data_IF_661363745495
#
_entry.id   IF_661363745495
#
_cell.length_a   1.000
_cell.length_b   1.000
_cell.length_c   1.000
_cell.angle_alpha   90.00
_cell.angle_beta   90.00
_cell.angle_gamma   90.00
#
_symmetry.space_group_name_H-M   'P 1'
#
loop_
_entity.id
_entity.type
_entity.pdbx_description
1 polymer ?
#
# COMPACT_ATOMS: atom_id res chain seq x y z
N UNK A 1 -38.38 19.27 22.29
CA UNK A 1 -37.96 20.25 23.40
C UNK A 1 -36.84 19.88 23.52
N UNK A 2 -35.91 20.42 23.82
CA UNK A 2 -35.37 21.89 24.30
C UNK A 2 -33.97 21.84 23.56
N UNK A 3 -34.21 23.26 23.06
CA UNK A 3 -33.35 24.28 22.61
C UNK A 3 -32.60 24.56 23.53
N UNK A 4 -31.11 24.60 23.36
CA UNK A 4 -30.22 25.06 24.27
C UNK A 4 -28.47 26.25 23.07
N UNK A 5 -29.14 27.16 22.35
CA UNK A 5 -28.68 27.89 22.59
C UNK A 5 -27.35 28.21 22.41
N UNK A 6 -27.13 29.42 21.10
CA UNK A 6 -25.95 29.66 20.50
C UNK A 6 -24.80 30.63 21.69
N UNK A 7 -25.48 30.40 22.83
CA UNK A 7 -24.87 31.58 24.03
C UNK A 7 -23.31 31.28 24.37
N UNK A 8 -22.95 30.36 24.53
CA UNK A 8 -21.74 29.30 25.17
C UNK A 8 -20.26 29.50 24.47
N UNK A 9 -20.43 29.96 23.12
CA UNK A 9 -19.46 29.59 22.04
C UNK A 9 -19.12 31.49 21.51
N UNK A 10 -19.46 32.49 22.29
CA UNK A 10 -19.40 33.90 22.54
C UNK A 10 -18.77 34.52 23.22
N UNK A 11 -18.59 33.52 24.69
CA UNK A 11 -17.76 33.70 26.13
C UNK A 11 -16.17 33.36 25.43
N UNK A 12 -15.66 32.59 24.89
CA UNK A 12 -14.79 31.87 24.53
C UNK A 12 -13.20 32.67 23.84
N UNK A 13 -14.47 33.60 23.31
CA UNK A 13 -13.91 33.84 22.08
C UNK A 13 -13.17 35.63 22.73
N UNK A 14 -13.45 35.80 23.34
CA UNK A 14 -13.57 37.64 24.23
C UNK A 14 -12.32 37.13 25.53
N UNK A 15 -12.22 35.92 25.67
CA UNK A 15 -10.54 36.22 27.11
C UNK A 15 -9.49 35.73 26.04
N UNK A 16 -9.40 35.79 24.65
CA UNK A 16 -7.71 35.68 24.18
C UNK A 16 -7.17 36.38 23.26
N UNK A 17 -8.08 37.99 23.70
CA UNK A 17 -7.56 38.84 22.59
C UNK A 17 -7.55 39.99 24.25
N UNK A 18 -7.55 39.99 24.92
CA UNK A 18 -7.40 40.82 26.33
C UNK A 18 -5.45 40.63 27.00
N UNK A 19 -4.97 39.67 26.25
CA UNK A 19 -3.14 39.52 26.62
C UNK A 19 -2.33 39.87 25.83
N UNK A 20 -2.59 40.29 24.85
CA UNK A 20 -1.54 40.52 23.75
C UNK A 20 -1.53 42.32 23.54
N UNK A 21 -2.11 43.32 24.16
CA UNK A 21 -2.05 44.86 24.52
C UNK A 21 -1.21 45.35 25.57
N UNK A 22 -0.37 44.57 26.39
CA UNK A 22 0.33 45.26 27.35
C UNK A 22 1.82 45.09 27.00
N UNK A 23 2.37 46.07 26.26
CA UNK A 23 4.12 46.21 26.46
C UNK A 23 4.52 46.96 25.56
N UNK A 24 3.83 48.22 25.29
CA UNK A 24 4.03 49.41 24.51
C UNK A 24 3.88 50.80 25.08
N UNK A 25 4.80 51.02 26.04
CA UNK A 25 4.51 52.20 26.28
C UNK A 25 5.36 52.90 26.87
N UNK A 26 6.02 54.14 26.15
CA UNK A 26 7.02 54.94 25.86
C UNK A 26 7.38 55.75 27.03
N UNK A 27 8.44 56.60 26.70
CA UNK A 27 9.22 57.40 27.83
C UNK A 27 9.51 58.38 28.50
N UNK A 28 10.42 59.03 29.00
CA UNK A 28 10.37 60.32 28.94
C UNK A 28 11.70 60.96 28.35
N UNK A 29 11.90 61.64 27.56
CA UNK A 29 12.44 63.00 27.18
C UNK A 29 12.71 63.90 28.57
N UNK A 30 13.93 64.44 28.74
CA UNK A 30 14.73 65.72 29.35
C UNK A 30 15.96 65.71 29.73
N UNK A 31 17.23 66.65 29.13
CA UNK A 31 17.22 67.83 29.24
C UNK A 31 18.57 68.16 28.70
N UNK A 32 18.91 68.83 27.96
CA UNK A 32 19.09 70.69 27.60
C UNK A 32 20.34 70.84 28.73
N UNK A 33 21.08 71.27 27.94
CA UNK A 33 22.42 72.48 27.90
C UNK A 33 23.72 71.87 28.48
N UNK A 34 24.71 72.36 27.74
CA UNK A 34 26.07 73.23 27.94
C UNK A 34 26.60 72.40 26.99
N UNK A 35 27.74 72.87 25.88
CA UNK A 35 28.55 73.75 26.14
C UNK A 35 29.12 74.27 25.09
N UNK A 36 29.03 75.70 24.39
CA UNK A 36 29.78 76.04 23.05
C UNK A 36 31.15 75.82 23.64
N UNK A 37 32.36 75.54 22.76
CA UNK A 37 33.61 75.29 23.27
C UNK A 37 34.34 74.23 22.92
N UNK A 38 34.92 74.24 21.67
CA UNK A 38 36.03 73.54 20.98
C UNK A 38 35.81 73.12 20.00
N UNK A 39 35.43 73.76 18.84
CA UNK A 39 35.71 73.87 17.47
C UNK A 39 36.81 74.31 16.67
N UNK A 40 37.88 73.50 17.49
CA UNK A 40 39.30 73.83 16.55
C UNK A 40 40.33 72.58 17.23
N UNK A 41 40.19 71.70 16.46
CA UNK A 41 41.26 70.62 16.99
C UNK A 41 41.03 69.55 16.11
N UNK A 42 40.17 68.76 15.73
CA UNK A 42 39.59 68.06 14.95
C UNK A 42 40.08 67.76 13.14
N UNK A 43 41.02 68.05 12.74
CA UNK A 43 41.43 68.41 10.44
C UNK A 43 42.93 67.77 11.05
N UNK A 44 43.57 66.82 11.39
CA UNK A 44 44.85 66.25 11.36
C UNK A 44 44.47 64.62 11.70
N UNK A 45 43.36 64.37 11.78
CA UNK A 45 43.82 62.65 12.27
C UNK A 45 42.47 61.63 10.76
N UNK A 46 42.63 62.11 9.86
CA UNK A 46 42.45 61.41 8.80
C UNK A 46 43.06 61.22 7.41
N UNK A 47 44.09 60.49 8.48
CA UNK A 47 45.58 60.01 7.67
C UNK A 47 46.12 58.70 8.27
N UNK A 48 45.86 57.80 7.96
CA UNK A 48 45.71 56.31 7.72
C UNK A 48 44.69 55.10 8.18
N UNK A 49 43.58 55.22 7.12
CA UNK A 49 43.08 53.99 6.66
C UNK A 49 44.24 53.11 6.18
N UNK A 50 44.61 51.94 6.47
CA UNK A 50 45.38 50.82 6.34
C UNK A 50 44.67 50.39 5.22
N UNK A 51 45.10 50.84 3.71
CA UNK A 51 44.75 50.37 2.52
C UNK A 51 44.28 48.66 2.97
N UNK A 52 43.38 47.76 3.46
CA UNK A 52 42.58 46.85 2.83
C UNK A 52 43.17 46.11 1.61
N UNK A 53 44.08 45.29 1.27
CA UNK A 53 44.42 45.00 -0.11
C UNK A 53 43.21 44.52 -0.17
N UNK A 54 42.17 44.72 -2.11
CA UNK A 54 41.35 44.49 -2.09
C UNK A 54 41.25 42.84 -2.62
N UNK A 55 40.47 42.12 -1.61
CA UNK A 55 39.70 40.48 -1.07
C UNK A 55 40.36 40.23 -2.85
N UNK A 56 41.03 39.41 -2.70
CA UNK A 56 41.39 38.60 -4.25
C UNK A 56 40.16 38.01 -5.18
N UNK A 57 39.88 38.79 -6.26
CA UNK A 57 38.75 38.80 -7.10
C UNK A 57 39.10 37.55 -7.21
N UNK A 58 38.01 36.39 -6.99
CA UNK A 58 38.05 34.99 -6.80
C UNK A 58 37.83 35.18 -8.70
N UNK A 59 38.94 34.30 -9.23
CA UNK A 59 38.74 33.77 -10.89
C UNK A 59 37.72 33.75 -11.12
N UNK A 60 36.86 33.49 -11.63
CA UNK A 60 35.77 32.97 -12.50
C UNK A 60 36.00 31.43 -13.29
N UNK A 61 35.13 30.44 -12.52
CA UNK A 61 35.42 29.40 -13.21
C UNK A 61 35.41 29.41 -14.71
N UNK A 62 36.00 28.84 -15.55
CA UNK A 62 36.59 28.50 -16.70
C UNK A 62 35.82 27.46 -17.59
N UNK A 63 34.94 27.47 -18.67
CA UNK A 63 34.73 26.35 -19.45
C UNK A 63 35.48 25.94 -20.60
N UNK A 64 36.17 25.11 -20.58
CA UNK A 64 36.95 24.29 -21.39
C UNK A 64 36.50 23.18 -22.22
N UNK A 65 35.51 23.64 -23.36
CA UNK A 65 34.54 22.34 -24.18
C UNK A 65 33.56 21.87 -22.97
N UNK A 66 33.57 20.70 -22.55
CA UNK A 66 32.27 20.35 -21.68
C UNK A 66 32.70 20.07 -20.49
N UNK A 67 34.34 20.78 -19.90
CA UNK A 67 34.88 20.56 -18.67
C UNK A 67 34.64 22.18 -17.96
N UNK A 68 34.02 22.66 -16.72
CA UNK A 68 34.34 23.40 -16.05
C UNK A 68 35.77 23.52 -14.91
N UNK A 69 36.36 24.01 -15.26
CA UNK A 69 38.06 24.46 -14.85
C UNK A 69 37.80 25.70 -13.55
N UNK A 70 38.16 25.19 -12.27
CA UNK A 70 38.17 25.92 -10.94
C UNK A 70 39.90 26.75 -10.81
N UNK A 71 40.00 27.83 -10.65
CA UNK A 71 40.92 27.90 -9.95
C UNK A 71 41.50 27.01 -8.66
N UNK A 72 42.92 26.65 -8.94
CA UNK A 72 43.47 26.84 -7.47
C UNK A 72 42.70 27.21 -6.32
N UNK A 73 42.27 26.77 -5.16
CA UNK A 73 41.92 27.70 -3.84
C UNK A 73 40.32 27.98 -3.92
N UNK A 74 40.31 28.16 -4.76
CA UNK A 74 38.99 29.14 -5.25
C UNK A 74 37.31 28.46 -4.24
N UNK A 75 37.06 29.43 -3.18
CA UNK A 75 36.42 29.33 -2.08
C UNK A 75 35.08 28.05 -2.51
N UNK A 76 34.59 28.37 -3.91
CA UNK A 76 33.29 27.57 -4.22
C UNK A 76 33.73 26.04 -3.63
N UNK A 77 35.16 25.04 -4.24
CA UNK A 77 35.70 24.29 -4.23
C UNK A 77 35.21 23.64 -2.34
N UNK A 78 35.31 24.31 -2.06
CA UNK A 78 35.06 23.70 -0.15
C UNK A 78 34.08 23.71 0.08
N UNK A 79 32.71 24.30 -0.78
CA UNK A 79 31.36 23.57 -0.38
C UNK A 79 30.82 22.29 -1.53
N UNK A 80 31.72 21.94 -2.55
CA UNK A 80 31.49 20.54 -3.42
C UNK A 80 31.81 19.63 -2.37
N UNK A 81 31.08 18.24 -2.29
CA UNK A 81 31.74 17.28 -1.75
C UNK A 81 31.35 16.44 -2.64
N UNK A 82 32.92 15.30 -2.81
CA UNK A 82 32.69 14.36 -3.92
C UNK A 82 32.48 13.22 -3.32
N UNK A 83 32.06 11.66 -3.99
CA UNK A 83 31.87 10.82 -3.61
C UNK A 83 32.12 9.56 -4.79
N UNK A 84 32.82 8.48 -4.57
CA UNK A 84 33.34 7.67 -5.22
C UNK A 84 31.79 6.59 -5.70
N UNK A 85 31.25 6.79 -6.76
CA UNK A 85 30.44 5.56 -7.53
C UNK A 85 30.81 4.51 -7.30
N UNK A 86 30.36 3.90 -6.49
CA UNK A 86 30.59 2.36 -5.87
C UNK A 86 29.85 1.28 -6.94
N UNK A 87 30.56 -0.03 -7.21
CA UNK A 87 29.53 -0.91 -8.01
C UNK A 87 28.47 -1.52 -7.35
N UNK A 88 27.37 -1.75 -8.54
CA UNK A 88 26.33 -2.09 -7.49
C UNK A 88 26.25 -3.90 -7.79
N UNK A 89 26.62 -4.33 -6.85
CA UNK A 89 26.82 -5.93 -6.64
C UNK A 89 25.32 -5.88 -5.92
N UNK A 90 24.59 -5.23 -5.24
CA UNK A 90 23.27 -6.07 -4.46
C UNK A 90 22.61 -4.51 -5.12
N UNK A 91 21.35 -4.74 -5.51
CA UNK A 91 20.17 -3.58 -5.41
C UNK A 91 19.26 -4.01 -4.93
N UNK A 92 18.90 -3.15 -3.74
CA UNK A 92 17.38 -3.28 -3.00
C UNK A 92 16.38 -2.55 -3.45
N UNK A 93 15.57 -3.05 -4.26
CA UNK A 93 14.16 -2.34 -4.30
C UNK A 93 12.82 -2.75 -3.61
N UNK A 94 12.62 -1.26 -3.37
CA UNK A 94 11.20 -1.39 -2.39
C UNK A 94 10.02 -0.99 -3.06
N UNK A 95 9.38 -2.29 -2.92
CA UNK A 95 7.77 -2.55 -3.73
C UNK A 95 6.64 -2.18 -2.83
N UNK A 96 5.69 -1.32 -3.06
CA UNK A 96 4.43 -0.92 -2.22
C UNK A 96 4.06 -2.68 -2.57
N UNK A 97 3.65 -2.50 -0.99
CA UNK A 97 3.03 -4.05 -0.99
C UNK A 97 1.45 -3.52 0.15
N UNK A 98 0.51 -4.47 0.13
CA UNK A 98 -1.00 -4.82 0.71
C UNK A 98 -1.08 -5.81 1.51
N UNK A 99 -1.32 -6.40 3.20
CA UNK A 99 -1.29 -7.23 3.72
C UNK A 99 -3.57 -7.62 3.23
N UNK A 100 -3.50 -8.53 3.06
CA UNK A 100 -5.10 -8.85 2.67
C UNK A 100 -5.19 -9.97 3.35
N UNK A 101 -6.42 -10.84 4.10
CA UNK A 101 -7.03 -12.02 4.07
C UNK A 101 -6.25 -13.04 3.33
N UNK A 102 -5.58 -14.37 4.06
CA UNK A 102 -5.31 -15.45 3.15
C UNK A 102 -6.87 -16.01 2.68
N UNK A 103 -7.25 -16.15 1.32
CA UNK A 103 -8.35 -16.30 0.70
C UNK A 103 -8.89 -17.95 0.83
N UNK A 104 -7.40 -18.69 0.86
CA UNK A 104 -7.76 -20.13 1.13
C UNK A 104 -7.68 -20.39 2.49
N UNK A 105 -7.50 -19.85 3.46
CA UNK A 105 -8.36 -19.86 4.69
C UNK A 105 -9.26 -19.13 5.32
N UNK A 106 -9.53 -18.47 4.23
CA UNK A 106 -10.69 -17.45 4.59
C UNK A 106 -12.67 -18.08 4.29
N UNK A 107 -13.14 -17.99 5.31
CA UNK A 107 -14.81 -18.57 4.63
C UNK A 107 -15.55 -16.76 4.80
N UNK A 108 -16.30 -16.90 3.51
CA UNK A 108 -17.24 -15.54 3.51
C UNK A 108 -18.29 -16.41 3.47
N UNK A 109 -19.68 -15.52 4.89
CA UNK A 109 -20.83 -16.36 4.50
C UNK A 109 -21.81 -15.62 4.07
N UNK A 110 -22.58 -15.87 2.87
CA UNK A 110 -23.97 -15.02 2.79
C UNK A 110 -24.98 -16.21 2.97
N UNK A 111 -26.20 -15.79 3.03
CA UNK A 111 -27.08 -16.11 2.92
C UNK A 111 -27.78 -17.22 1.94
N UNK A 112 -28.01 -18.44 2.31
CA UNK A 112 -28.75 -19.16 0.95
C UNK A 112 -30.32 -18.68 0.77
N UNK A 113 -30.85 -18.63 1.78
CA UNK A 113 -32.73 -18.01 1.73
C UNK A 113 -32.77 -16.82 2.45
N UNK A 114 -33.79 -16.45 1.59
CA UNK A 114 -34.03 -14.77 2.85
C UNK A 114 -34.44 -15.39 3.86
N UNK A 115 -34.40 -14.40 4.74
CA UNK A 115 -35.12 -14.88 6.09
C UNK A 115 -34.41 -13.19 6.90
N UNK A 116 -35.39 -13.15 7.91
CA UNK A 116 -35.24 -12.07 9.49
C UNK A 116 -34.05 -12.60 10.59
N UNK A 117 -33.08 -11.97 10.24
CA UNK A 117 -32.08 -11.99 11.61
C UNK A 117 -32.69 -11.80 12.88
N UNK A 118 -32.88 -13.30 14.18
CA UNK A 118 -33.35 -13.35 14.86
C UNK A 118 -32.71 -13.45 15.79
N UNK A 119 -31.58 -14.25 16.00
CA UNK A 119 -30.43 -14.27 17.29
C UNK A 119 -29.09 -13.95 16.46
N UNK A 120 -27.73 -13.74 16.93
CA UNK A 120 -26.82 -13.76 16.77
C UNK A 120 -25.75 -13.78 17.87
N UNK A 121 -25.11 -15.33 17.50
CA UNK A 121 -24.59 -15.86 18.87
C UNK A 121 -22.97 -15.89 18.75
N UNK A 122 -22.12 -15.06 17.66
CA UNK A 122 -20.91 -15.07 17.17
C UNK A 122 -20.28 -13.70 17.29
N UNK A 123 -19.61 -13.32 17.63
CA UNK A 123 -19.34 -11.45 17.10
C UNK A 123 -17.83 -11.41 16.95
N UNK A 124 -17.26 -10.23 16.23
CA UNK A 124 -16.11 -10.09 15.84
C UNK A 124 -14.62 -10.15 16.86
N UNK A 125 -13.74 -10.65 16.87
CA UNK A 125 -13.02 -11.17 17.50
C UNK A 125 -12.99 -12.31 18.29
N UNK A 126 -13.92 -13.14 18.12
CA UNK A 126 -14.48 -14.42 18.58
C UNK A 126 -13.95 -15.82 18.05
N UNK A 127 -13.27 -16.91 18.66
CA UNK A 127 -12.41 -17.90 17.91
C UNK A 127 -13.92 -18.77 17.89
N UNK A 128 -14.17 -19.10 16.31
CA UNK A 128 -15.33 -20.54 16.40
C UNK A 128 -14.37 -21.44 15.83
N UNK A 129 -15.39 -23.29 15.68
CA UNK A 129 -15.02 -23.88 15.13
C UNK A 129 -15.98 -24.39 13.98
N UNK A 130 -15.58 -25.28 13.30
CA UNK A 130 -16.23 -26.09 12.11
C UNK A 130 -17.50 -26.42 12.71
N UNK A 131 -18.70 -26.15 12.58
CA UNK A 131 -20.02 -26.35 12.84
C UNK A 131 -20.55 -25.50 14.02
N UNK A 132 -19.55 -24.30 14.37
CA UNK A 132 -20.54 -23.40 15.55
C UNK A 132 -21.53 -22.59 14.52
N UNK A 133 -22.90 -22.14 15.51
CA UNK A 133 -23.64 -21.69 14.95
C UNK A 133 -23.22 -20.10 15.24
N UNK A 134 -23.22 -19.11 14.21
CA UNK A 134 -23.14 -17.92 14.04
C UNK A 134 -23.98 -16.78 14.50
N UNK A 135 -25.56 -16.94 13.55
CA UNK A 135 -26.66 -16.54 13.81
C UNK A 135 -27.68 -17.34 13.28
N UNK A 136 -28.97 -17.22 13.76
CA UNK A 136 -30.04 -17.66 13.54
C UNK A 136 -31.10 -16.81 12.74
N UNK A 137 -31.80 -17.30 11.64
CA UNK A 137 -32.75 -16.42 11.11
C UNK A 137 -34.07 -17.11 10.57
N UNK A 138 -34.88 -16.56 10.92
CA UNK A 138 -35.84 -16.79 10.83
C UNK A 138 -36.72 -17.20 9.10
N UNK A 139 -36.53 -17.92 8.41
CA UNK A 139 -36.64 -18.07 7.20
C UNK A 139 -37.65 -18.59 6.02
N UNK A 140 -39.33 -18.27 6.27
CA UNK A 140 -40.07 -19.21 6.15
C UNK A 140 -40.28 -19.97 4.41
N UNK A 141 -38.77 -19.17 3.76
CA UNK A 141 -38.55 -19.95 2.59
C UNK A 141 -37.80 -21.39 3.11
N UNK A 142 -36.97 -20.94 3.87
CA UNK A 142 -36.21 -22.51 4.19
C UNK A 142 -37.25 -23.15 5.13
N UNK A 143 -38.26 -22.96 5.41
CA UNK A 143 -39.63 -23.77 6.08
C UNK A 143 -40.50 -24.26 5.18
N UNK A 144 -40.33 -23.85 4.28
CA UNK A 144 -41.21 -24.31 2.89
C UNK A 144 -39.96 -25.49 2.55
N UNK A 145 -39.08 -25.70 2.24
CA UNK A 145 -38.09 -26.29 1.67
C UNK A 145 -38.07 -27.36 2.42
N UNK A 146 -38.20 -27.28 4.00
CA UNK A 146 -38.11 -28.63 5.28
C UNK A 146 -39.20 -28.74 4.76
N UNK A 147 -40.57 -28.67 4.84
CA UNK A 147 -41.64 -28.79 4.40
C UNK A 147 -41.80 -30.05 2.97
N UNK A 148 -41.01 -29.62 2.54
CA UNK A 148 -41.34 -30.11 0.92
C UNK A 148 -40.72 -31.52 1.18
N UNK A 149 -39.35 -31.36 2.05
CA UNK A 149 -38.53 -32.74 2.30
C UNK A 149 -39.17 -34.05 3.19
N UNK A 150 -39.71 -33.00 4.50
CA UNK A 150 -40.86 -33.73 5.06
C UNK A 150 -42.20 -34.61 4.12
N UNK A 151 -42.62 -33.73 3.44
CA UNK A 151 -43.54 -34.36 2.41
C UNK A 151 -42.70 -35.56 1.31
N UNK A 152 -41.31 -35.13 0.97
CA UNK A 152 -40.75 -36.11 -0.13
C UNK A 152 -40.53 -37.98 0.77
N UNK A 153 -40.30 -37.57 1.77
CA UNK A 153 -39.94 -38.41 2.75
C UNK A 153 -41.38 -39.47 3.02
N UNK A 154 -42.19 -39.28 3.33
CA UNK A 154 -43.64 -39.63 3.39
C UNK A 154 -44.01 -40.23 2.41
N UNK A 155 -43.62 -39.60 1.55
CA UNK A 155 -44.16 -40.16 -0.24
C UNK A 155 -43.50 -41.80 -0.38
N UNK A 156 -41.83 -41.52 0.03
CA UNK A 156 -40.91 -42.82 -0.37
C UNK A 156 -41.22 -43.64 0.92
N UNK A 157 -41.70 -43.33 2.07
CA UNK A 157 -42.46 -44.54 2.99
C UNK A 157 -43.55 -45.07 2.46
N UNK A 158 -44.74 -44.57 2.17
CA UNK A 158 -45.57 -44.99 1.06
C UNK A 158 -45.51 -45.79 -0.08
N UNK A 159 -44.44 -45.23 -0.68
CA UNK A 159 -44.09 -46.32 -2.05
C UNK A 159 -43.47 -47.03 -1.71
N UNK A 160 -42.69 -47.06 -0.88
CA UNK A 160 -42.02 -48.20 -0.55
C UNK A 160 -42.48 -49.41 0.21
N UNK A 161 -43.68 -49.07 1.11
CA UNK A 161 -45.04 -50.10 1.41
C UNK A 161 -45.55 -50.29 0.21
N UNK A 162 -46.02 -49.80 -0.59
CA UNK A 162 -46.71 -50.35 -1.63
C UNK A 162 -45.59 -51.89 -3.07
N UNK A 163 -44.63 -51.03 -3.30
CA UNK A 163 -43.94 -52.48 -3.64
C UNK A 163 -43.36 -53.41 -3.04
N UNK A 164 -43.37 -53.29 -1.25
CA UNK A 164 -43.02 -54.60 -0.83
C UNK A 164 -44.34 -55.49 -0.86
N UNK A 165 -45.51 -54.41 -0.68
CA UNK A 165 -46.97 -55.36 -0.86
C UNK A 165 -47.22 -56.01 -2.21
N UNK A 166 -46.97 -55.44 -3.38
CA UNK A 166 -46.74 -55.49 -4.71
C UNK A 166 -46.03 -57.35 -5.28
N UNK A 167 -44.36 -57.08 -4.50
CA UNK A 167 -43.75 -58.03 -4.48
C UNK A 167 -44.46 -58.87 -3.52
N UNK A 168 -44.61 -59.01 -2.45
CA UNK A 168 -45.11 -60.21 -1.73
C UNK A 168 -46.33 -61.07 -2.83
N UNK A 169 -47.59 -60.00 -2.98
CA UNK A 169 -48.65 -60.39 -4.05
C UNK A 169 -48.46 -61.25 -5.06
N UNK A 170 -47.38 -60.73 -5.97
CA UNK A 170 -46.82 -61.21 -6.99
C UNK A 170 -45.86 -62.66 -6.86
N UNK A 171 -45.25 -62.69 -6.01
CA UNK A 171 -43.99 -63.75 -5.25
C UNK A 171 -45.95 -64.77 -5.14
N UNK A 172 -46.85 -64.68 -4.74
CA UNK A 172 -47.98 -65.22 -4.42
C UNK A 172 -48.39 -65.59 -5.77
N UNK A 173 -48.20 -65.02 -7.06
CA UNK A 173 -49.09 -65.43 -8.22
C UNK A 173 -50.44 -64.83 -8.64
N UNK A 174 -51.08 -63.49 -7.07
CA UNK A 174 -51.75 -62.90 -7.67
C UNK A 174 -52.04 -61.38 -8.48
N UNK A 175 -50.85 -60.74 -8.62
CA UNK A 175 -50.70 -59.90 -9.93
C UNK A 175 -49.49 -59.91 -10.68
N UNK A 176 -49.91 -59.08 -11.66
CA UNK A 176 -48.86 -59.63 -13.19
C UNK A 176 -47.86 -58.62 -12.64
N UNK A 177 -46.85 -59.05 -13.42
CA UNK A 177 -45.48 -58.21 -13.45
C UNK A 177 -45.33 -56.74 -13.83
N UNK A 178 -46.55 -56.30 -14.47
CA UNK A 178 -46.89 -54.78 -15.32
C UNK A 178 -46.78 -54.01 -13.54
N UNK A 179 -48.02 -54.43 -12.27
CA UNK A 179 -47.65 -54.08 -11.26
C UNK A 179 -46.57 -53.96 -10.58
N UNK A 180 -46.38 -54.71 -10.29
CA UNK A 180 -44.76 -54.60 -9.43
C UNK A 180 -43.64 -53.89 -10.29
N UNK A 181 -43.47 -54.03 -11.66
CA UNK A 181 -43.07 -53.08 -12.19
C UNK A 181 -43.40 -51.47 -11.82
N UNK A 182 -44.99 -51.13 -11.97
CA UNK A 182 -45.07 -49.64 -11.80
C UNK A 182 -44.66 -49.56 -10.36
N UNK A 183 -44.85 -50.42 -9.26
CA UNK A 183 -44.98 -49.92 -8.12
C UNK A 183 -43.31 -49.70 -7.84
N UNK A 184 -42.08 -50.31 -8.60
CA UNK A 184 -41.18 -49.97 -8.79
C UNK A 184 -40.54 -48.79 -9.02
N UNK A 185 -41.22 -48.44 -10.51
CA UNK A 185 -40.64 -47.19 -11.03
C UNK A 185 -41.35 -45.94 -10.01
N UNK A 186 -42.74 -46.32 -9.30
CA UNK A 186 -43.06 -45.28 -8.14
C UNK A 186 -42.15 -45.08 -6.89
N UNK A 187 -41.72 -46.29 -7.01
CA UNK A 187 -40.65 -45.93 -5.13
C UNK A 187 -39.47 -45.32 -6.02
N UNK A 188 -39.03 -45.64 -7.02
CA UNK A 188 -37.28 -44.68 -7.65
C UNK A 188 -37.75 -43.34 -8.16
N UNK A 189 -38.95 -42.95 -8.31
CA UNK A 189 -39.41 -41.88 -8.47
C UNK A 189 -39.59 -41.14 -7.29
N UNK A 190 -40.08 -41.82 -6.48
CA UNK A 190 -40.15 -41.19 -4.81
C UNK A 190 -38.93 -40.55 -3.82
N UNK A 191 -37.70 -41.54 -4.32
CA UNK A 191 -36.39 -41.65 -3.73
C UNK A 191 -36.27 -40.48 -4.69
N UNK A 192 -35.78 -40.29 -5.91
CA UNK A 192 -35.37 -39.69 -6.45
C UNK A 192 -35.50 -37.86 -6.00
N UNK A 193 -37.42 -37.72 -5.71
CA UNK A 193 -37.78 -36.47 -5.65
C UNK A 193 -37.26 -36.36 -3.83
N UNK A 194 -37.07 -37.31 -3.12
CA UNK A 194 -36.62 -37.21 -1.62
C UNK A 194 -35.35 -36.92 -1.55
N UNK A 195 -34.24 -37.35 -2.66
CA UNK A 195 -32.73 -36.60 -2.51
C UNK A 195 -32.99 -35.32 -2.89
N UNK A 196 -33.45 -34.84 -4.27
CA UNK A 196 -33.69 -33.49 -5.30
C UNK A 196 -34.17 -32.38 -3.39
N UNK A 197 -35.19 -32.87 -2.79
CA UNK A 197 -36.05 -31.87 -1.66
C UNK A 197 -34.24 -32.01 -0.53
N UNK A 198 -33.97 -33.22 0.08
CA UNK A 198 -32.95 -33.28 0.79
C UNK A 198 -31.53 -32.37 0.37
N UNK A 199 -31.24 -32.24 -0.80
CA UNK A 199 -30.01 -31.47 -1.85
C UNK A 199 -30.21 -30.06 -0.99
N UNK A 200 -31.56 -29.74 -1.47
CA UNK A 200 -31.80 -28.27 -1.03
C UNK A 200 -31.68 -27.51 0.43
N UNK A 201 -31.78 -28.59 1.21
CA UNK A 201 -31.77 -28.66 3.16
C UNK A 201 -30.21 -28.64 3.74
N UNK A 202 -29.61 -29.58 2.86
CA UNK A 202 -28.61 -30.60 3.36
C UNK A 202 -27.31 -29.77 4.03
N UNK A 203 -26.72 -28.50 3.41
CA UNK A 203 -26.16 -27.96 4.05
C UNK A 203 -26.23 -26.96 4.83
N UNK A 204 -27.70 -26.81 5.67
CA UNK A 204 -27.98 -25.58 6.35
C UNK A 204 -28.48 -26.54 8.00
N UNK A 205 -28.24 -28.31 7.83
CA UNK A 205 -28.33 -28.55 9.00
C UNK A 205 -29.46 -29.21 8.90
N UNK A 206 -29.83 -30.34 9.64
CA UNK A 206 -30.85 -31.49 9.98
C UNK A 206 -31.38 -30.75 11.39
N UNK A 207 -32.16 -30.21 10.90
CA UNK A 207 -33.27 -30.20 11.68
C UNK A 207 -34.73 -31.27 11.70
N UNK A 208 -34.98 -32.07 12.80
CA UNK A 208 -36.01 -32.81 12.74
C UNK A 208 -37.00 -31.41 12.81
N UNK A 209 -38.37 -31.78 11.92
CA UNK A 209 -39.10 -30.87 11.76
C UNK A 209 -39.38 -29.46 10.95
N UNK A 210 -40.08 -29.19 10.80
CA UNK A 210 -40.25 -27.71 10.35
C UNK A 210 -40.50 -26.69 10.81
N UNK A 211 -39.18 -25.98 11.12
CA UNK A 211 -38.70 -25.53 12.19
C UNK A 211 -38.82 -23.92 11.92
N UNK A 212 -39.07 -23.02 10.27
CA UNK A 212 -38.52 -22.08 10.14
C UNK A 212 -37.43 -21.29 10.26
N UNK A 213 -36.20 -22.11 11.23
CA UNK A 213 -35.08 -21.59 11.39
C UNK A 213 -33.55 -22.30 10.49
N UNK A 214 -33.28 -20.98 10.17
CA UNK A 214 -31.67 -21.45 9.57
C UNK A 214 -30.50 -21.04 9.96
N UNK A 215 -30.03 -21.44 10.55
CA UNK A 215 -28.61 -21.32 11.47
C UNK A 215 -27.55 -21.08 10.45
N UNK A 216 -27.01 -20.32 10.01
CA UNK A 216 -25.73 -19.39 9.68
C UNK A 216 -24.71 -20.15 10.30
N UNK A 217 -24.18 -21.47 9.59
CA UNK A 217 -22.32 -22.38 10.52
C UNK A 217 -21.14 -22.15 9.87
N UNK A 218 -20.56 -21.59 11.06
CA UNK A 218 -18.47 -21.88 10.06
C UNK A 218 -18.47 -23.04 9.46
N UNK A 219 -18.24 -23.16 8.50
CA UNK A 219 -17.57 -24.78 7.63
C UNK A 219 -15.99 -24.49 8.35
N UNK A 220 -15.41 -23.69 8.84
CA UNK A 220 -14.09 -23.71 9.45
C UNK A 220 -13.61 -23.55 10.93
N UNK A 221 -12.49 -23.99 11.56
CA UNK A 221 -12.07 -23.34 12.61
C UNK A 221 -11.52 -22.03 12.10
N UNK A 222 -12.04 -20.75 13.27
CA UNK A 222 -11.13 -19.51 12.73
C UNK A 222 -11.47 -18.57 13.82
N UNK A 223 -11.08 -17.33 13.73
CA UNK A 223 -11.61 -15.97 13.99
C UNK A 223 -12.93 -15.59 13.30
N UNK A 224 -13.70 -14.93 14.06
CA UNK A 224 -14.58 -13.57 13.38
C UNK A 224 -14.01 -12.47 12.90
N UNK A 225 -13.48 -12.14 11.92
CA UNK A 225 -13.14 -11.08 11.53
C UNK A 225 -14.12 -10.04 10.83
N UNK A 226 -15.24 -9.93 10.57
CA UNK A 226 -16.05 -9.37 10.11
C UNK A 226 -17.64 -9.89 10.38
N UNK A 227 -18.49 -8.72 10.49
CA UNK A 227 -20.25 -9.16 10.83
C UNK A 227 -20.56 -7.98 10.42
N UNK A 228 -21.85 -8.69 9.19
CA UNK A 228 -22.23 -6.93 8.40
C UNK A 228 -23.97 -7.75 8.91
N UNK A 229 -24.42 -8.04 10.02
CA UNK A 229 -25.96 -8.37 9.95
C UNK A 229 -26.20 -7.64 11.51
N UNK A 230 -27.51 -7.50 11.99
CA UNK A 230 -27.63 -6.59 12.46
C UNK A 230 -29.07 -7.62 13.34
N UNK A 231 -29.45 -7.31 14.59
CA UNK A 231 -31.03 -7.99 15.03
C UNK A 231 -31.94 -7.85 14.52
N UNK A 232 -33.26 -8.44 13.85
CA UNK A 232 -34.21 -7.63 13.17
C UNK A 232 -33.88 -7.61 11.62
N UNK A 233 -32.88 -7.36 10.82
CA UNK A 233 -32.39 -7.06 9.70
C UNK A 233 -33.01 -8.10 9.05
N UNK A 234 -33.56 -7.74 7.48
CA UNK A 234 -34.11 -8.94 6.81
C UNK A 234 -32.91 -8.88 5.95
N UNK A 235 -32.24 -10.19 5.21
CA UNK A 235 -31.68 -10.81 4.34
C UNK A 235 -32.04 -11.61 2.87
N UNK A 236 -31.40 -11.44 2.19
CA UNK A 236 -31.20 -12.06 0.40
C UNK A 236 -30.52 -12.57 0.47
N UNK A 237 -30.32 -13.79 -0.73
CA UNK A 237 -29.74 -14.37 -1.77
C UNK A 237 -29.01 -13.35 -2.59
N UNK A 238 -29.90 -12.66 -2.84
CA UNK A 238 -29.88 -11.61 -4.29
C UNK A 238 -29.53 -10.23 -4.05
N UNK A 239 -29.03 -9.57 -2.71
CA UNK A 239 -28.98 -8.31 -2.62
C UNK A 239 -27.08 -8.69 -2.86
N UNK A 240 -26.28 -7.40 -3.31
CA UNK A 240 -25.21 -7.37 -3.77
C UNK A 240 -24.34 -6.99 -2.10
N UNK A 241 -24.55 -7.25 -1.16
CA UNK A 241 -23.77 -7.19 0.00
C UNK A 241 -23.08 -7.43 0.00
N UNK A 242 -21.98 -6.98 1.36
CA UNK A 242 -21.21 -7.92 1.95
C UNK A 242 -21.14 -9.08 2.89
N UNK A 243 -20.58 -10.20 2.69
CA UNK A 243 -20.60 -11.41 3.20
C UNK A 243 -20.89 -10.85 5.00
N UNK A 244 -22.35 -11.77 5.23
CA UNK A 244 -22.84 -11.59 6.35
C UNK A 244 -21.82 -11.96 7.30
N UNK A 245 -20.95 -13.30 7.78
CA UNK A 245 -19.23 -13.13 8.36
C UNK A 245 -18.82 -13.59 7.25
N UNK A 246 -17.39 -12.91 7.97
CA UNK A 246 -16.43 -13.49 7.17
C UNK A 246 -15.62 -13.94 8.56
N UNK A 247 -14.93 -15.50 8.22
CA UNK A 247 -13.94 -16.39 9.25
C UNK A 247 -12.96 -16.53 8.65
N UNK A 248 -11.82 -16.78 8.99
CA UNK A 248 -10.35 -16.53 8.71
C UNK A 248 -9.69 -16.85 9.82
N UNK A 249 -8.55 -17.61 9.55
CA UNK A 249 -7.51 -18.25 9.88
C UNK A 249 -6.60 -17.04 10.00
N UNK A 250 -6.30 -16.17 11.29
CA UNK A 250 -5.55 -15.07 11.24
C UNK A 250 -3.83 -15.39 11.25
N UNK A 251 -3.51 -16.60 11.42
CA UNK A 251 -2.16 -16.97 11.59
C UNK A 251 -1.36 -17.33 10.56
N UNK A 252 -1.82 -17.02 9.10
CA UNK A 252 -1.15 -16.65 8.10
C UNK A 252 -1.87 -15.13 7.05
N UNK A 253 -1.12 -14.36 6.38
CA UNK A 253 -1.49 -13.42 5.00
C UNK A 253 -1.20 -13.38 4.07
N UNK A 254 -2.04 -13.29 2.79
CA UNK A 254 -1.39 -12.96 1.79
C UNK A 254 -0.90 -11.25 1.72
N UNK A 255 0.37 -11.07 1.27
CA UNK A 255 0.97 -10.02 0.69
C UNK A 255 0.69 -9.67 -0.64
N UNK A 256 0.10 -8.76 -1.22
CA UNK A 256 0.20 -8.27 -2.38
C UNK A 256 0.89 -7.20 -2.88
N UNK A 257 2.03 -7.52 -3.64
CA UNK A 257 2.84 -6.43 -4.47
C UNK A 257 2.69 -5.83 -5.62
N UNK A 258 2.79 -4.66 -5.70
CA UNK A 258 2.79 -4.33 -7.13
C UNK A 258 4.09 -3.89 -7.57
N UNK A 259 4.33 -4.80 -8.50
CA UNK A 259 6.02 -4.92 -8.97
C UNK A 259 5.70 -4.04 -10.21
N UNK A 260 6.75 -3.85 -11.41
CA UNK A 260 6.92 -2.86 -12.45
C UNK A 260 7.60 -4.16 -13.34
N UNK A 261 7.66 -4.53 -14.42
CA UNK A 261 8.09 -4.95 -15.65
C UNK A 261 9.46 -5.36 -15.24
N UNK A 262 10.39 -4.14 -14.82
CA UNK A 262 11.66 -4.30 -14.87
C UNK A 262 12.20 -4.75 -13.81
N UNK A 263 11.39 -5.01 -13.10
CA UNK A 263 11.56 -6.08 -11.47
C UNK A 263 10.99 -7.47 -11.49
N UNK A 264 11.20 -7.53 -12.42
CA UNK A 264 10.20 -9.39 -12.76
C UNK A 264 11.70 -10.13 -12.40
N UNK A 265 12.87 -9.52 -13.33
CA UNK A 265 14.15 -10.59 -13.23
C UNK A 265 14.52 -11.36 -12.15
N UNK A 266 14.33 -12.73 -12.18
CA UNK A 266 14.61 -13.11 -10.64
C UNK A 266 13.62 -13.39 -9.78
N UNK A 267 12.35 -13.13 -10.28
CA UNK A 267 11.19 -13.25 -9.00
C UNK A 267 10.33 -14.68 -9.87
N UNK A 268 10.59 -15.82 -8.79
CA UNK A 268 9.84 -16.68 -9.13
C UNK A 268 9.24 -16.93 -7.75
N UNK A 269 8.13 -18.10 -8.14
CA UNK A 269 7.85 -18.63 -7.04
C UNK A 269 8.51 -19.50 -5.49
N UNK A 270 8.48 -19.49 -4.56
CA UNK A 270 9.77 -19.94 -3.61
C UNK A 270 10.37 -18.79 -3.32
N UNK A 271 10.38 -17.28 -3.83
CA UNK A 271 11.47 -16.70 -3.58
C UNK A 271 11.16 -15.65 -2.08
N UNK A 272 12.25 -15.37 -1.64
CA UNK A 272 11.98 -14.99 -0.25
C UNK A 272 11.85 -13.81 -0.05
N UNK A 273 11.25 -12.58 0.27
CA UNK A 273 10.89 -11.36 0.29
C UNK A 273 10.79 -10.60 1.71
N UNK A 274 11.68 -9.82 2.21
CA UNK A 274 11.48 -9.14 3.69
C UNK A 274 10.04 -7.78 3.22
N UNK A 275 9.46 -8.62 4.48
CA UNK A 275 8.40 -7.64 4.35
C UNK A 275 8.85 -5.85 5.60
N UNK A 276 8.33 -5.13 5.49
CA UNK A 276 8.46 -4.44 6.46
C UNK A 276 7.34 -3.58 6.23
N UNK A 277 6.39 -3.15 7.50
CA UNK A 277 5.35 -2.52 8.39
C UNK A 277 5.50 -0.96 9.15
N UNK A 278 4.85 0.02 8.59
CA UNK A 278 5.17 0.75 9.12
C UNK A 278 4.90 0.89 10.81
N UNK A 279 3.91 0.09 11.34
CA UNK A 279 3.54 -0.15 12.59
C UNK A 279 4.16 -0.88 13.66
N UNK A 280 5.72 -1.67 12.98
CA UNK A 280 6.52 -2.50 13.32
C UNK A 280 7.92 -2.14 12.84
N UNK A 281 8.55 -0.69 12.80
CA UNK A 281 9.58 -0.35 11.83
C UNK A 281 10.89 -1.37 12.25
N UNK A 282 11.02 -1.84 14.04
CA UNK A 282 11.95 -2.69 13.87
C UNK A 282 12.13 -4.14 14.00
N UNK A 283 10.62 -4.67 12.90
CA UNK A 283 10.53 -6.46 12.65
C UNK A 283 10.72 -5.97 11.33
N UNK A 284 11.60 -7.25 11.10
CA UNK A 284 11.07 -7.71 9.61
C UNK A 284 10.22 -9.08 9.28
N UNK A 285 9.42 -9.14 8.64
CA UNK A 285 8.72 -10.70 8.43
C UNK A 285 9.04 -10.90 6.78
N UNK A 286 9.27 -12.05 6.89
CA UNK A 286 9.36 -13.02 6.03
C UNK A 286 8.11 -13.21 5.20
N UNK A 287 8.21 -12.99 3.60
CA UNK A 287 7.05 -13.26 3.01
C UNK A 287 8.14 -14.47 2.04
N UNK A 288 6.91 -15.16 1.76
CA UNK A 288 7.49 -16.21 0.83
C UNK A 288 6.71 -15.97 -0.60
N UNK A 289 7.07 -15.81 -1.85
CA UNK A 289 6.37 -15.56 -3.71
C UNK A 289 5.78 -16.71 -3.57
N UNK A 290 4.13 -16.51 -3.83
CA UNK A 290 3.71 -17.75 -4.38
C UNK A 290 3.07 -17.78 -5.49
N UNK A 291 3.11 -16.60 -6.37
CA UNK A 291 2.40 -16.20 -7.66
C UNK A 291 2.96 -15.04 -7.96
N UNK A 292 3.29 -15.05 -9.63
CA UNK A 292 3.42 -14.07 -10.22
C UNK A 292 2.56 -13.90 -11.02
N UNK A 293 1.73 -13.05 -11.38
CA UNK A 293 0.48 -12.71 -12.65
C UNK A 293 1.03 -12.69 -14.00
N UNK A 294 0.46 -13.38 -14.80
CA UNK A 294 0.83 -13.41 -16.08
C UNK A 294 0.54 -12.11 -17.11
N UNK A 295 -0.24 -11.13 -16.62
CA UNK A 295 -0.71 -10.04 -17.18
C UNK A 295 0.12 -8.60 -16.20
N UNK A 296 0.26 -7.56 -16.85
CA UNK A 296 -0.24 -6.62 -16.57
C UNK A 296 -0.92 -5.55 -16.67
N UNK A 297 -1.60 -4.76 -15.06
CA UNK A 297 -2.48 -3.86 -15.16
C UNK A 297 -2.18 -2.29 -16.02
N UNK A 298 -3.21 -2.25 -16.44
CA UNK A 298 -2.65 -1.55 -17.76
C UNK A 298 -2.69 0.14 -17.41
N UNK A 299 -3.38 -0.13 -16.53
CA UNK A 299 -4.28 1.83 -15.67
C UNK A 299 -2.58 1.84 -14.91
N UNK A 300 -2.13 0.64 -14.03
CA UNK A 300 -1.03 1.20 -12.90
C UNK A 300 0.26 0.76 -13.48
N UNK A 301 0.17 0.11 -15.00
CA UNK A 301 1.43 -0.51 -15.56
C UNK A 301 2.17 -1.48 -14.50
N UNK A 302 1.77 -2.42 -13.54
CA UNK A 302 2.30 -3.34 -12.36
C UNK A 302 1.52 -4.44 -12.79
N UNK A 303 2.59 -5.49 -12.29
CA UNK A 303 2.37 -6.78 -12.16
C UNK A 303 2.16 -7.26 -10.54
N UNK A 304 0.75 -7.84 -10.73
CA UNK A 304 0.75 -8.35 -9.22
C UNK A 304 1.34 -9.50 -8.99
N UNK A 305 1.67 -9.13 -7.59
CA UNK A 305 2.54 -10.33 -7.10
C UNK A 305 1.74 -10.83 -5.63
N UNK A 306 2.19 -12.11 -5.40
CA UNK A 306 1.44 -12.71 -4.16
C UNK A 306 2.29 -13.49 -3.44
N UNK A 307 2.58 -12.96 -1.93
CA UNK A 307 3.54 -13.71 -1.25
C UNK A 307 2.57 -13.96 -0.08
N UNK A 308 2.76 -15.13 0.78
CA UNK A 308 2.80 -15.78 1.81
C UNK A 308 3.64 -15.02 3.20
N UNK A 309 2.77 -14.53 4.21
CA UNK A 309 4.10 -14.13 5.25
C UNK A 309 3.07 -14.79 6.79
N UNK A 310 3.71 -15.44 7.70
CA UNK A 310 3.35 -16.18 8.43
C UNK A 310 3.13 -15.34 9.56
N UNK A 311 2.31 -15.19 10.25
CA UNK A 311 1.68 -14.81 11.52
C UNK A 311 0.94 -14.98 12.55
N UNK A 312 1.90 -15.97 13.58
CA UNK A 312 1.59 -16.64 14.53
C UNK A 312 1.47 -15.51 15.97
N UNK A 313 1.72 -14.69 16.02
CA UNK A 313 1.40 -13.41 16.62
C UNK A 313 0.55 -12.39 16.54
N UNK A 314 -0.35 -12.66 15.46
CA UNK A 314 -1.41 -12.02 15.09
C UNK A 314 -0.59 -10.50 15.06
N UNK A 315 0.35 -10.07 14.72
CA UNK A 315 0.59 -8.78 15.10
C UNK A 315 -0.02 -7.90 13.61
N UNK A 316 0.53 -8.65 12.47
CA UNK A 316 0.12 -8.99 10.95
C UNK A 316 -1.76 -8.35 11.43
N UNK A 317 -2.31 -7.35 10.34
CA UNK A 317 -3.48 -7.36 10.08
C UNK A 317 -4.16 -7.08 8.70
N UNK A 318 -5.40 -7.71 8.34
CA UNK A 318 -4.98 -7.28 6.72
C UNK A 318 -5.58 -5.96 6.78
N UNK A 319 -5.52 -5.21 5.43
CA UNK A 319 -5.35 -3.90 5.17
C UNK A 319 -3.99 -2.82 5.21
N UNK A 320 -3.25 -3.54 6.25
CA UNK A 320 -1.97 -2.99 6.39
C UNK A 320 -1.03 -2.98 5.17
N UNK A 321 -0.65 -1.76 5.14
CA UNK A 321 0.57 -1.38 4.17
C UNK A 321 1.25 -1.65 4.75
N UNK A 322 2.65 -1.86 3.58
CA UNK A 322 4.43 -2.35 4.09
C UNK A 322 4.70 -2.17 2.64
N UNK A 323 6.02 -2.18 2.85
CA UNK A 323 7.08 -2.36 1.51
C UNK A 323 7.71 -3.78 2.03
N UNK A 324 7.94 -4.51 0.87
CA UNK A 324 7.91 -5.45 0.38
C UNK A 324 10.02 -4.99 -0.38
N UNK A 325 11.12 -5.59 0.25
CA UNK A 325 12.29 -5.61 -0.56
C UNK A 325 12.66 -6.69 -0.84
N UNK A 326 12.96 -6.65 -2.25
CA UNK A 326 13.41 -7.31 -3.07
C UNK A 326 15.16 -7.25 -3.35
N UNK A 327 15.98 -8.03 -2.97
CA UNK A 327 17.23 -8.16 -3.10
C UNK A 327 17.81 -8.51 -4.28
N UNK A 328 18.03 -7.97 -4.99
CA UNK A 328 18.55 -8.36 -6.55
C UNK A 328 19.96 -8.17 -6.60
N UNK A 329 20.51 -9.39 -7.14
CA UNK A 329 21.92 -9.71 -7.22
C UNK A 329 22.40 -9.73 -8.12
N UNK A 330 23.95 -9.58 -8.46
CA UNK A 330 24.83 -8.98 -9.89
C UNK A 330 23.78 -8.10 -10.60
N UNK A 331 23.67 -7.19 -10.22
CA UNK A 331 23.24 -5.98 -10.82
C UNK A 331 24.06 -5.42 -11.48
N UNK A 332 24.18 -5.00 -12.84
CA UNK A 332 25.57 -4.06 -13.55
C UNK A 332 25.18 -2.80 -13.41
N UNK A 333 26.03 -1.63 -13.25
CA UNK A 333 25.94 -0.47 -13.16
C UNK A 333 26.37 -0.06 -11.90
N UNK A 334 26.53 1.22 -11.11
CA UNK A 334 26.86 1.90 -9.91
C UNK A 334 25.64 2.42 -9.34
N UNK A 335 25.94 2.78 -7.93
CA UNK A 335 25.28 3.33 -7.15
C UNK A 335 26.08 4.32 -6.61
N UNK A 336 25.41 5.68 -6.55
CA UNK A 336 25.48 6.78 -6.14
C UNK A 336 24.07 7.37 -5.35
N UNK A 337 24.89 8.43 -4.41
CA UNK A 337 23.60 9.36 -3.44
C UNK A 337 22.78 9.83 -4.53
N UNK A 338 21.37 9.81 -4.00
CA UNK A 338 20.70 10.39 -4.53
C UNK A 338 20.63 12.03 -4.78
N UNK A 339 21.21 12.41 -4.22
CA UNK A 339 21.72 13.71 -4.02
C UNK A 339 22.95 14.27 -5.38
N UNK A 340 23.38 13.35 -5.41
CA UNK A 340 24.39 13.76 -6.92
C UNK A 340 23.48 13.61 -8.06
N UNK A 341 22.47 13.03 -8.24
CA UNK A 341 21.89 13.00 -9.65
C UNK A 341 20.90 14.22 -9.62
N UNK A 342 20.81 14.59 -11.00
CA UNK A 342 19.92 16.09 -11.03
C UNK A 342 18.74 15.28 -12.50
N UNK A 343 18.07 16.08 -12.63
CA UNK A 343 17.32 16.14 -13.99
C UNK A 343 17.03 17.31 -14.10
N UNK A 344 17.81 17.46 -15.34
CA UNK A 344 17.90 18.61 -15.91
C UNK A 344 17.38 18.34 -17.94
N UNK A 345 16.09 19.21 -18.29
CA UNK A 345 15.92 19.50 -19.20
C UNK A 345 15.56 18.16 -19.82
N UNK A 346 15.16 17.09 -18.62
CA UNK A 346 14.43 16.25 -19.45
C UNK A 346 15.37 14.85 -18.71
N UNK A 347 16.54 15.06 -19.10
CA UNK A 347 17.55 14.07 -18.91
C UNK A 347 18.59 13.77 -17.58
N UNK A 348 18.53 12.68 -16.54
CA UNK A 348 19.67 12.58 -15.67
C UNK A 348 20.73 12.71 -15.77
N UNK A 349 21.54 13.59 -14.96
CA UNK A 349 22.93 14.36 -15.06
C UNK A 349 23.82 13.77 -13.75
N UNK A 350 25.05 13.75 -14.05
CA UNK A 350 25.86 13.49 -12.50
C UNK A 350 26.75 14.49 -13.02
N UNK A 351 27.45 15.54 -12.54
CA UNK A 351 28.79 15.64 -12.13
C UNK A 351 29.75 14.83 -11.76
N UNK A 352 30.94 14.63 -12.87
CA UNK A 352 32.18 13.72 -12.73
C UNK A 352 32.99 14.59 -11.87
N UNK A 353 33.92 14.26 -11.16
CA UNK A 353 35.49 15.20 -11.30
C UNK A 353 36.24 14.37 -11.71
N UNK A 354 36.69 14.97 -12.65
CA UNK A 354 38.43 14.35 -13.52
C UNK A 354 38.96 14.39 -12.45
N UNK A 355 39.65 15.44 -12.40
CA UNK A 355 40.78 16.13 -11.41
C UNK A 355 40.55 17.36 -10.20
N UNK A 356 41.28 17.49 -9.49
CA UNK A 356 40.53 18.03 -8.09
C UNK A 356 40.68 19.72 -9.00
N UNK A 357 39.01 20.39 -8.61
CA UNK A 357 38.48 21.96 -9.81
C UNK A 357 38.36 21.60 -11.19
N UNK A 358 38.47 20.17 -11.61
CA UNK A 358 37.52 20.25 -12.59
C UNK A 358 36.46 18.89 -12.89
N UNK A 359 34.92 19.51 -13.52
CA UNK A 359 33.90 18.51 -13.15
C UNK A 359 33.45 19.25 -14.66
N UNK A 360 32.91 17.87 -14.95
CA UNK A 360 32.07 17.72 -16.19
C UNK A 360 30.93 17.05 -16.00
N UNK A 361 29.80 17.37 -16.70
CA UNK A 361 28.28 17.24 -16.54
C UNK A 361 28.66 15.91 -17.70
N UNK A 362 27.70 14.65 -16.78
CA UNK A 362 27.85 13.51 -17.27
C UNK A 362 26.43 13.43 -17.62
N UNK A 363 25.34 12.87 -19.05
CA UNK A 363 24.46 12.04 -18.78
C UNK A 363 24.50 10.95 -18.62
N UNK A 364 23.65 10.27 -17.71
CA UNK A 364 23.56 9.04 -17.56
C UNK A 364 22.10 8.11 -17.19
N UNK A 365 21.93 7.04 -17.18
CA UNK A 365 20.71 6.23 -17.41
C UNK A 365 20.42 5.57 -16.10
N UNK A 366 19.29 5.65 -15.50
CA UNK A 366 19.26 5.45 -14.12
C UNK A 366 18.01 4.42 -14.03
N UNK A 367 18.71 3.76 -13.97
CA UNK A 367 18.07 1.89 -13.52
C UNK A 367 17.10 1.87 -12.36
N UNK A 368 17.23 2.31 -11.16
CA UNK A 368 16.50 2.51 -10.13
C UNK A 368 16.82 3.41 -9.34
N UNK A 369 15.97 4.42 -8.78
CA UNK A 369 15.40 5.62 -7.84
C UNK A 369 15.55 4.96 -6.48
N UNK A 370 15.95 5.10 -5.63
CA UNK A 370 15.95 4.70 -3.90
C UNK A 370 15.73 6.78 -3.15
N UNK A 371 15.45 6.55 -2.07
CA UNK A 371 15.20 7.13 -1.49
C UNK A 371 16.46 8.24 -0.94
N UNK A 372 17.41 7.44 -0.83
CA UNK A 372 19.15 7.49 -0.52
C UNK A 372 20.01 7.18 -1.43
N UNK A 373 19.72 6.45 -2.35
CA UNK A 373 21.33 6.18 -3.50
C UNK A 373 19.83 5.62 -4.38
N UNK A 374 20.76 5.84 -5.67
CA UNK A 374 20.62 6.30 -7.30
C UNK A 374 21.35 4.92 -7.62
N UNK A 375 20.43 3.90 -8.96
CA UNK A 375 21.27 3.18 -9.25
C UNK A 375 21.58 3.78 -10.78
N UNK A 376 22.22 3.57 -11.10
CA UNK A 376 23.11 3.85 -12.74
C UNK A 376 23.34 3.19 -13.33
N UNK A 377 22.39 2.39 -14.81
CA UNK A 377 22.88 1.39 -15.30
C UNK A 377 24.10 1.72 -16.32
N UNK A 378 23.53 3.18 -16.82
CA UNK A 378 24.93 3.39 -18.15
C UNK A 378 25.39 4.82 -17.64
N UNK A 379 26.63 4.76 -18.42
CA UNK A 379 26.93 6.86 -18.48
C UNK A 379 27.80 6.72 -17.22
N UNK A 380 28.37 5.77 -16.18
CA UNK A 380 29.25 5.97 -15.03
C UNK A 380 29.89 4.92 -14.60
N UNK A 381 31.27 4.46 -14.35
CA UNK A 381 32.21 3.81 -13.70
C UNK A 381 32.14 3.73 -12.43
N UNK A 382 32.14 2.27 -11.44
CA UNK A 382 32.65 2.29 -10.21
C UNK A 382 34.39 2.92 -10.04
N UNK A 383 34.62 3.54 -9.10
CA UNK A 383 35.60 4.60 -8.64
C UNK A 383 35.26 6.14 -9.49
N UNK A 384 34.94 6.64 -9.98
CA UNK A 384 34.57 7.68 -10.69
C UNK A 384 34.11 9.11 -9.56
N UNK A 385 34.34 9.80 -9.67
CA UNK A 385 33.87 10.81 -8.06
C UNK A 385 32.88 11.72 -8.79
N UNK A 386 32.10 11.59 -8.03
CA UNK A 386 30.50 12.38 -8.21
C UNK A 386 30.09 13.27 -7.25
N UNK A 387 29.99 14.60 -7.54
CA UNK A 387 29.79 15.71 -6.51
C UNK A 387 28.08 14.91 -6.10
N UNK A 388 28.42 15.01 -4.48
CA UNK A 388 27.11 15.11 -4.04
C UNK A 388 26.28 15.94 -3.19
N UNK A 389 27.10 16.84 -2.84
CA UNK A 389 25.94 18.38 -2.63
C UNK A 389 26.69 19.38 -3.22
N UNK A 390 25.69 20.55 -2.90
CA UNK A 390 25.95 21.37 -3.92
C UNK A 390 26.11 21.51 -5.56
N UNK A 391 25.46 20.07 -5.89
CA UNK A 391 25.99 19.88 -7.19
C UNK A 391 24.87 21.08 -8.14
N UNK A 392 23.84 21.58 -7.87
CA UNK A 392 23.04 22.77 -8.35
C UNK A 392 24.22 24.39 -8.36
N UNK A 393 25.18 24.08 -7.52
CA UNK A 393 26.08 25.30 -7.64
C UNK A 393 26.87 25.31 -9.14
N UNK A 394 27.35 23.96 -9.35
CA UNK A 394 27.67 23.49 -10.67
C UNK A 394 26.48 23.91 -12.26
N UNK A 395 25.33 23.43 -11.88
CA UNK A 395 24.65 23.78 -12.79
C UNK A 395 24.76 24.81 -12.66
N UNK A 396 24.30 25.77 -12.06
CA UNK A 396 24.54 27.28 -12.77
C UNK A 396 25.99 28.16 -12.72
N UNK A 397 27.35 27.22 -12.64
CA UNK A 397 28.13 28.05 -13.04
C UNK A 397 28.36 27.70 -14.31
N UNK A 398 27.73 26.48 -14.78
CA UNK A 398 28.22 25.80 -16.28
C UNK A 398 27.07 26.35 -17.35
N UNK A 399 26.06 27.04 -16.52
CA UNK A 399 24.58 27.97 -17.31
C UNK A 399 25.51 29.28 -17.78
N UNK A 400 26.09 29.55 -16.59
CA UNK A 400 26.80 31.09 -16.65
C UNK A 400 28.49 31.38 -17.74
N UNK A 401 28.95 30.36 -17.49
CA UNK A 401 30.00 30.12 -18.23
C UNK A 401 29.62 29.76 -19.90
N UNK A 402 28.51 28.92 -20.23
CA UNK A 402 28.41 29.03 -21.53
C UNK A 402 27.75 30.49 -22.03
N UNK A 403 26.80 30.89 -21.35
CA UNK A 403 26.47 32.02 -21.59
C UNK A 403 27.66 33.22 -22.03
N UNK A 404 28.39 32.97 -20.96
CA UNK A 404 29.55 34.05 -21.74
C UNK A 404 30.39 33.76 -22.67
N UNK A 405 30.44 32.43 -22.84
CA UNK A 405 30.93 32.63 -24.41
C UNK A 405 30.45 32.44 -25.71
N UNK A 406 28.91 32.37 -25.28
CA UNK A 406 27.90 32.74 -26.56
C UNK A 406 27.82 34.10 -26.45
N UNK A 407 27.67 35.08 -25.73
CA UNK A 407 27.89 36.50 -25.44
C UNK A 407 28.80 37.25 -26.05
N UNK A 408 30.29 37.10 -26.25
CA UNK A 408 31.22 37.42 -26.96
C UNK A 408 30.87 37.83 -28.63
N UNK A 409 30.88 38.93 -29.07
CA UNK A 409 30.83 39.19 -30.55
C UNK A 409 31.80 38.88 -31.10
N UNK A 410 32.03 38.37 -32.06
CA UNK A 410 33.03 37.93 -33.10
C UNK A 410 33.76 39.15 -33.31
N UNK A 411 34.76 39.52 -32.49
CA UNK A 411 35.59 40.84 -33.82
C UNK A 411 36.13 39.79 -34.57
N UNK A 412 35.99 40.66 -35.96
CA UNK A 412 36.64 39.88 -36.98
C UNK A 412 35.71 40.44 -38.14
N UNK A 413 35.54 41.97 -38.44
CA UNK A 413 35.38 42.51 -39.79
C UNK A 413 36.84 43.68 -40.13
N UNK A 414 37.51 43.15 -40.50
CA UNK A 414 38.45 44.18 -40.82
C UNK A 414 37.51 44.74 -42.05
N UNK A 415 36.78 45.90 -41.86
CA UNK A 415 36.53 47.07 -43.38
C UNK A 415 37.63 47.31 -44.76
N UNK A 416 37.19 47.12 -45.50
CA UNK A 416 37.68 47.74 -46.86
C UNK A 416 39.08 48.75 -46.89
#
# INVERSE_FOLDING_TARGET
MNRLTASTLLAMLTTLTSRLSQSLTQPPFQQWVAGLGLSLGLCLLSACQPDTPPAPVAQLPILQGEQLRYPAGHPQLSLLSTQAAQAANDLVVDLPARLVWNESRTQRIYPAFSGRVGRITADVGQSVSAGSVLAELASPEFGAAQADTARAQADVQWTLKQLQRQQSLFEAGIVARKDLELAQADAARAQAELERAQARTRLYGSHSGVTQQLSLTSGMAGLVVERNLNPGQEVRPDQNGPALFVVTDPGSLWVQIDAQERHLSGLKPGTLLELVVPSWPDQRFQARLQTVADFIDPSTRTIKLRAEVANPRRLLKSDMLGTVRLHQHNVSGVVVPASAVQLLSGQHLVYVQLEPGVFEPRPVKVGYEGLAEVHISEGLKAGEQVVKQNSLLLSREFKSAREALEGKPGHGRTAP
#
